data_IF_450226157582
#
_entry.id   IF_450226157582
#
_cell.length_a   1.000
_cell.length_b   1.000
_cell.length_c   1.000
_cell.angle_alpha   90.00
_cell.angle_beta   90.00
_cell.angle_gamma   90.00
#
_symmetry.space_group_name_H-M   'P 1'
#
loop_
_entity.id
_entity.type
_entity.pdbx_description
1 polymer ?
#
# COMPACT_ATOMS: atom_id res chain seq x y z
N UNK A 1 10.67 20.87 12.34
CA UNK A 1 9.75 20.14 11.98
C UNK A 1 8.79 20.68 11.83
N UNK A 2 8.20 20.58 10.51
CA UNK A 2 7.12 21.07 9.95
C UNK A 2 5.66 21.08 10.58
N UNK A 3 5.07 21.99 11.25
CA UNK A 3 4.01 21.92 12.50
C UNK A 3 2.45 21.21 12.09
N UNK A 4 2.52 20.53 10.64
CA UNK A 4 1.20 20.13 9.88
C UNK A 4 1.86 18.49 9.38
N UNK A 5 3.31 18.20 10.47
CA UNK A 5 3.34 16.94 10.16
C UNK A 5 3.52 15.78 11.41
N UNK A 6 2.69 16.16 12.39
CA UNK A 6 2.46 15.64 14.16
C UNK A 6 1.55 14.92 13.96
N UNK A 7 1.38 13.58 14.40
CA UNK A 7 -0.05 13.01 14.82
C UNK A 7 -0.49 13.06 16.09
N UNK A 8 -1.54 13.20 15.70
CA UNK A 8 -2.31 14.02 17.19
C UNK A 8 -1.66 12.98 18.21
N UNK A 9 -1.70 11.58 18.25
CA UNK A 9 -1.57 10.46 18.97
C UNK A 9 0.38 10.64 19.26
N UNK A 10 0.76 11.36 19.09
CA UNK A 10 2.27 11.56 18.94
C UNK A 10 3.28 12.58 19.34
N UNK A 11 1.65 13.66 20.03
CA UNK A 11 2.09 15.08 20.19
C UNK A 11 3.55 14.64 21.79
N UNK A 12 3.38 13.94 22.56
CA UNK A 12 4.20 13.51 23.55
C UNK A 12 5.58 13.18 23.29
N UNK A 13 5.67 12.56 22.03
CA UNK A 13 6.96 11.98 21.29
C UNK A 13 7.35 13.26 20.77
N UNK A 14 6.61 14.08 20.25
CA UNK A 14 7.03 15.67 19.39
C UNK A 14 7.73 16.31 20.35
N UNK A 15 7.17 16.60 21.64
CA UNK A 15 7.92 17.11 22.65
C UNK A 15 9.21 16.39 23.07
N UNK A 16 9.29 15.46 23.62
CA UNK A 16 10.61 14.89 23.92
C UNK A 16 11.40 14.99 22.47
N UNK A 17 11.31 14.93 21.46
CA UNK A 17 11.90 15.15 20.12
C UNK A 17 12.48 16.52 19.74
N UNK A 18 11.58 17.57 20.71
CA UNK A 18 11.99 18.50 20.38
C UNK A 18 13.15 19.53 21.30
N UNK A 19 13.18 18.59 22.94
CA UNK A 19 13.95 18.96 23.84
C UNK A 19 15.15 17.81 23.27
N UNK A 20 15.48 16.85 22.17
CA UNK A 20 16.64 16.42 21.94
C UNK A 20 16.97 16.99 21.15
N UNK A 21 16.62 17.51 20.34
CA UNK A 21 17.19 18.76 19.06
C UNK A 21 18.23 20.02 19.92
N UNK A 22 17.22 20.55 21.00
CA UNK A 22 17.85 21.62 21.45
C UNK A 22 18.91 20.88 22.03
N UNK A 23 19.13 20.14 22.64
CA UNK A 23 20.53 19.27 23.21
C UNK A 23 21.18 19.18 22.39
N UNK A 24 21.16 18.50 20.99
CA UNK A 24 22.10 18.30 20.05
C UNK A 24 22.56 19.65 19.17
N UNK A 25 22.17 21.01 19.57
CA UNK A 25 22.46 21.68 19.07
C UNK A 25 23.37 22.31 19.53
N UNK A 26 23.66 22.06 20.85
CA UNK A 26 24.65 22.20 21.56
C UNK A 26 26.45 22.25 20.92
N UNK A 27 26.86 22.92 20.82
CA UNK A 27 28.49 22.50 20.64
C UNK A 27 29.69 22.04 21.56
N UNK A 28 29.13 22.62 22.89
CA UNK A 28 29.89 22.28 23.85
C UNK A 28 28.88 21.31 24.73
N UNK A 29 29.34 19.78 24.65
CA UNK A 29 28.47 18.93 25.41
C UNK A 29 29.28 18.11 26.43
N UNK A 30 28.15 17.92 27.98
CA UNK A 30 29.21 17.79 28.95
C UNK A 30 28.47 16.17 28.51
N UNK A 31 29.11 15.33 29.77
CA UNK A 31 28.96 14.24 29.79
C UNK A 31 27.35 14.33 30.55
N UNK A 32 26.80 14.89 30.83
CA UNK A 32 25.47 15.05 31.51
C UNK A 32 24.55 15.34 30.26
N UNK A 33 24.91 16.27 29.32
CA UNK A 33 24.06 16.11 28.14
C UNK A 33 24.25 15.23 27.68
N UNK A 34 25.49 14.29 27.06
CA UNK A 34 25.57 13.57 26.06
C UNK A 34 24.54 12.31 27.30
N UNK A 35 24.44 12.11 28.63
CA UNK A 35 23.72 11.07 29.22
C UNK A 35 22.23 11.09 29.08
N UNK A 36 21.84 12.14 28.90
CA UNK A 36 20.45 13.21 28.81
C UNK A 36 19.92 12.79 27.27
N UNK A 37 20.69 13.06 26.41
CA UNK A 37 20.23 12.14 24.88
C UNK A 37 20.10 11.13 25.12
N UNK A 38 21.32 10.16 25.52
CA UNK A 38 20.90 8.82 25.85
C UNK A 38 19.59 8.91 26.32
N UNK A 39 19.43 8.91 27.20
CA UNK A 39 18.02 8.44 27.74
C UNK A 39 16.44 9.44 26.88
N UNK A 40 16.80 10.92 26.58
CA UNK A 40 15.59 10.68 25.30
C UNK A 40 15.37 10.01 24.47
N UNK A 41 16.22 9.83 23.63
CA UNK A 41 16.63 8.66 22.63
C UNK A 41 15.56 7.46 23.35
N UNK A 42 16.28 6.87 24.43
CA UNK A 42 15.36 5.21 25.01
C UNK A 42 13.68 5.92 25.45
N UNK A 43 13.34 6.90 25.92
CA UNK A 43 11.98 7.18 26.33
C UNK A 43 11.34 7.34 24.88
N UNK A 44 11.85 8.15 23.63
CA UNK A 44 11.28 8.60 22.21
C UNK A 44 10.88 7.09 21.95
N UNK A 45 11.90 6.20 21.95
CA UNK A 45 12.22 4.52 21.26
C UNK A 45 10.81 3.91 22.19
N UNK A 46 10.90 4.17 23.41
CA UNK A 46 9.83 3.03 24.18
C UNK A 46 8.61 3.81 24.00
N UNK A 47 7.98 4.67 24.21
CA UNK A 47 6.81 5.39 23.80
C UNK A 47 6.27 5.35 22.37
N UNK A 48 7.10 5.53 21.55
CA UNK A 48 6.52 5.12 19.94
C UNK A 48 6.20 3.77 20.13
N UNK A 49 7.24 2.40 20.86
CA UNK A 49 6.72 1.38 20.72
C UNK A 49 4.96 1.27 21.02
N UNK A 50 5.09 1.87 22.73
CA UNK A 50 3.89 1.42 23.19
C UNK A 50 2.36 2.26 22.17
N UNK A 51 2.81 3.43 21.50
CA UNK A 51 1.71 3.93 20.92
C UNK A 51 1.97 3.07 19.70
N UNK A 52 2.95 2.96 18.92
CA UNK A 52 2.58 2.01 17.39
C UNK A 52 2.05 0.86 17.99
N UNK A 53 2.45 -0.28 18.92
CA UNK A 53 1.93 -1.51 19.56
C UNK A 53 0.21 -1.31 19.20
N UNK A 54 -0.47 -0.77 19.87
CA UNK A 54 -1.82 -0.19 20.29
C UNK A 54 -2.39 0.85 19.52
N UNK A 55 -2.29 0.90 18.44
CA UNK A 55 -3.27 1.69 17.65
C UNK A 55 -4.32 1.08 16.88
N UNK A 56 -5.28 2.49 17.46
CA UNK A 56 -6.56 1.92 16.48
C UNK A 56 -6.74 1.87 15.17
N UNK A 57 -8.30 1.59 14.63
CA UNK A 57 -8.05 1.26 13.33
C UNK A 57 -8.00 2.63 12.27
N UNK A 58 -8.08 3.74 13.18
CA UNK A 58 -9.08 5.18 12.81
C UNK A 58 -7.02 5.57 12.70
N UNK A 59 -6.60 5.75 13.92
CA UNK A 59 -4.93 6.01 13.99
C UNK A 59 -4.09 5.24 12.98
N UNK A 60 -3.96 3.64 12.74
CA UNK A 60 -3.61 3.19 11.03
C UNK A 60 -4.05 4.11 10.27
N UNK A 61 -5.05 4.37 9.93
CA UNK A 61 -5.88 4.91 8.68
C UNK A 61 -5.17 6.86 8.82
N UNK A 62 -5.03 7.00 9.57
CA UNK A 62 -3.96 8.41 9.85
C UNK A 62 -2.79 8.08 9.45
N UNK A 63 -1.99 6.99 10.54
CA UNK A 63 -0.34 6.75 9.75
C UNK A 63 -0.20 6.13 8.02
N UNK A 64 -1.40 5.73 8.13
CA UNK A 64 -1.67 5.17 6.44
C UNK A 64 -1.91 6.61 5.32
N UNK A 65 -2.70 7.28 5.67
CA UNK A 65 -2.49 8.75 5.16
C UNK A 65 -1.01 10.15 5.43
N UNK A 66 -0.23 9.23 5.52
CA UNK A 66 0.54 10.32 6.42
C UNK A 66 1.31 10.65 5.29
N UNK A 67 1.24 12.21 5.41
CA UNK A 67 2.38 12.97 3.88
C UNK A 67 3.41 12.67 3.35
N UNK A 68 4.44 12.39 4.60
CA UNK A 68 5.86 11.53 4.55
C UNK A 68 5.40 9.72 4.48
N UNK A 69 4.57 9.55 4.22
CA UNK A 69 4.67 8.04 3.63
C UNK A 69 5.20 7.60 2.64
N UNK A 70 6.11 6.58 2.19
CA UNK A 70 7.08 6.02 1.30
C UNK A 70 5.91 5.93 0.05
N UNK A 71 5.81 6.59 -1.27
CA UNK A 71 4.90 5.96 -1.93
C UNK A 71 5.75 5.03 -3.22
N UNK A 72 5.09 4.96 -4.50
CA UNK A 72 5.44 3.98 -5.03
C UNK A 72 7.28 4.32 -5.56
N UNK A 73 7.04 5.68 -6.29
CA UNK A 73 8.67 5.86 -6.45
C UNK A 73 9.76 6.37 -5.19
N UNK A 74 9.11 6.21 -4.27
CA UNK A 74 9.89 6.23 -2.92
C UNK A 74 10.56 4.56 -2.96
N UNK A 75 9.85 3.68 -3.41
CA UNK A 75 9.80 2.19 -3.12
C UNK A 75 11.19 1.95 -3.99
N UNK A 76 11.08 2.65 -5.50
CA UNK A 76 11.33 1.76 -6.63
C UNK A 76 13.02 2.82 -6.75
N UNK A 77 13.17 4.05 -6.04
CA UNK A 77 14.47 4.53 -5.84
C UNK A 77 15.06 4.11 -4.78
N UNK A 78 14.79 3.11 -3.70
CA UNK A 78 15.64 2.76 -2.65
C UNK A 78 15.54 1.31 -2.51
N UNK A 79 14.85 0.42 -2.91
CA UNK A 79 14.45 -0.54 -3.18
C UNK A 79 15.11 -1.64 -4.63
N UNK A 80 14.69 -0.84 -5.76
CA UNK A 80 14.85 -1.30 -6.90
C UNK A 80 15.87 -0.74 -7.82
N UNK A 81 16.66 -1.37 -8.65
CA UNK A 81 18.01 -0.57 -9.54
C UNK A 81 17.24 -0.66 -11.09
N UNK A 82 17.77 0.21 -12.09
CA UNK A 82 17.56 0.28 -13.31
C UNK A 82 16.11 0.54 -13.60
N UNK A 83 15.33 1.21 -12.92
CA UNK A 83 13.75 1.15 -13.00
C UNK A 83 14.16 2.39 -14.39
N UNK A 84 13.07 1.78 -15.10
CA UNK A 84 12.62 2.57 -16.82
C UNK A 84 11.15 2.43 -16.56
N UNK A 85 10.70 4.01 -16.71
CA UNK A 85 9.11 4.19 -16.56
C UNK A 85 8.38 4.14 -18.01
N UNK A 86 6.95 3.64 -18.05
CA UNK A 86 6.72 3.14 -19.34
C UNK A 86 5.31 4.04 -19.52
N UNK A 87 5.29 4.54 -20.17
CA UNK A 87 4.13 6.06 -20.49
C UNK A 87 3.11 5.27 -21.39
N UNK A 88 1.81 5.79 -21.09
CA UNK A 88 0.73 5.61 -22.19
C UNK A 88 -0.15 4.15 -22.16
N UNK A 89 -1.78 4.31 -22.03
CA UNK A 89 -1.93 3.40 -22.41
C UNK A 89 -2.41 2.75 -24.26
N UNK A 90 -1.74 3.54 -24.87
CA UNK A 90 -2.52 3.46 -26.22
C UNK A 90 -3.46 3.15 -26.95
N UNK A 91 -4.15 3.99 -26.07
CA UNK A 91 -5.99 4.54 -26.62
C UNK A 91 -6.27 5.71 -26.34
N UNK A 92 -6.15 6.43 -25.15
CA UNK A 92 -6.43 7.78 -24.50
C UNK A 92 -5.19 8.34 -24.22
N UNK A 93 -4.60 8.29 -22.83
CA UNK A 93 -3.39 8.83 -22.34
C UNK A 93 -2.46 8.18 -21.62
N UNK A 94 -2.16 9.07 -20.74
CA UNK A 94 -0.98 8.51 -19.97
C UNK A 94 -1.27 9.10 -18.52
N UNK A 95 -1.96 8.83 -17.54
CA UNK A 95 -2.29 8.18 -16.29
C UNK A 95 -1.08 8.56 -15.27
N UNK A 96 -0.68 9.46 -14.54
CA UNK A 96 0.07 9.56 -13.57
C UNK A 96 -0.28 9.55 -12.27
N UNK A 97 -1.30 9.11 -11.91
CA UNK A 97 -1.53 8.42 -11.05
C UNK A 97 -1.53 6.38 -10.84
N UNK A 98 -1.11 6.39 -11.73
CA UNK A 98 -0.35 4.44 -12.02
C UNK A 98 1.06 4.67 -12.82
N UNK A 99 1.92 4.27 -12.14
CA UNK A 99 3.21 4.37 -12.74
C UNK A 99 3.35 3.10 -13.25
N UNK A 100 4.12 2.80 -14.37
CA UNK A 100 4.23 1.16 -14.49
C UNK A 100 5.95 1.47 -15.34
N UNK A 101 6.44 0.47 -15.29
CA UNK A 101 8.10 0.24 -15.71
C UNK A 101 8.86 -0.98 -15.60
N UNK A 102 10.11 -1.22 -16.28
CA UNK A 102 10.54 -2.15 -16.52
C UNK A 102 11.94 -1.84 -15.07
N UNK A 103 12.05 -2.57 -14.73
CA UNK A 103 13.16 -2.45 -12.80
C UNK A 103 14.04 -3.93 -12.79
N UNK A 104 14.76 -3.82 -12.28
CA UNK A 104 15.67 -5.01 -11.32
C UNK A 104 15.70 -4.97 -9.98
N UNK A 105 15.45 -5.87 -9.45
CA UNK A 105 15.43 -5.85 -8.15
C UNK A 105 16.06 -7.63 -7.67
N UNK A 106 17.48 -7.34 -7.02
CA UNK A 106 18.37 -8.61 -6.94
C UNK A 106 18.68 -9.09 -8.39
N UNK A 107 18.18 -10.45 -8.49
CA UNK A 107 18.48 -11.36 -9.81
C UNK A 107 17.42 -11.24 -10.06
N UNK A 108 16.58 -10.59 -10.26
CA UNK A 108 15.43 -10.36 -11.09
C UNK A 108 14.86 -9.57 -11.82
N UNK A 109 14.28 -9.59 -12.64
CA UNK A 109 13.82 -8.33 -14.10
C UNK A 109 12.39 -8.18 -13.79
N UNK A 110 11.97 -6.87 -13.52
CA UNK A 110 10.45 -7.01 -13.38
C UNK A 110 9.84 -5.68 -13.82
N UNK A 111 8.38 -6.34 -13.92
CA UNK A 111 7.75 -5.10 -14.16
C UNK A 111 6.89 -4.63 -13.05
N UNK A 112 7.26 -3.24 -12.89
CA UNK A 112 6.61 -2.49 -12.06
C UNK A 112 5.15 -2.03 -12.33
N UNK A 113 4.11 -2.01 -11.27
CA UNK A 113 2.74 -1.09 -11.80
C UNK A 113 2.41 -0.41 -10.19
N UNK A 114 2.32 0.52 -10.15
CA UNK A 114 2.29 1.03 -8.69
C UNK A 114 1.22 2.91 -8.65
N UNK A 115 0.59 2.39 -7.91
CA UNK A 115 -0.35 4.14 -7.29
C UNK A 115 0.60 5.05 -6.58
N UNK A 116 0.46 6.46 -7.38
CA UNK A 116 1.05 7.30 -7.27
C UNK A 116 0.64 8.64 -6.81
N UNK A 117 0.87 9.19 -5.55
CA UNK A 117 0.25 9.78 -5.30
C UNK A 117 0.80 11.56 -5.39
N UNK A 118 1.72 11.52 -5.60
CA UNK A 118 2.58 13.00 -5.45
C UNK A 118 3.48 13.70 -4.11
N UNK A 119 4.15 14.64 -3.87
CA UNK A 119 4.83 15.21 -3.03
C UNK A 119 3.99 16.55 -2.68
N UNK A 120 4.39 16.88 -3.54
CA UNK A 120 4.16 18.51 -3.70
C UNK A 120 2.49 18.59 -4.24
N UNK A 121 1.47 19.67 -3.78
CA UNK A 121 0.72 19.90 -4.50
C UNK A 121 0.42 19.91 -6.24
N UNK A 122 1.28 20.37 -6.71
CA UNK A 122 1.21 20.61 -8.49
C UNK A 122 1.28 18.58 -8.43
N UNK A 123 2.15 18.11 -8.37
CA UNK A 123 2.31 16.68 -7.78
C UNK A 123 0.93 15.66 -8.29
N UNK A 124 0.54 16.22 -6.85
CA UNK A 124 -0.76 15.59 -6.38
C UNK A 124 -2.09 15.89 -7.15
N UNK A 125 -1.85 17.10 -7.59
CA UNK A 125 -2.97 17.44 -8.47
C UNK A 125 -2.77 16.53 -10.22
N UNK A 126 -1.71 16.65 -10.64
CA UNK A 126 -1.33 16.00 -11.91
C UNK A 126 -1.60 14.23 -11.46
N UNK A 127 -1.32 13.91 -10.29
CA UNK A 127 -1.29 12.36 -10.55
C UNK A 127 -2.87 11.73 -9.53
N UNK A 128 -3.69 12.90 -9.64
CA UNK A 128 -4.99 13.03 -8.98
C UNK A 128 -5.37 12.23 -7.37
N UNK A 129 -4.25 12.64 -6.94
CA UNK A 129 -4.02 12.10 -5.02
C UNK A 129 -3.98 10.46 -5.24
N UNK A 130 -3.56 9.94 -6.25
CA UNK A 130 -3.45 8.26 -6.59
C UNK A 130 -4.49 7.92 -7.05
N UNK A 131 -5.44 8.74 -7.31
CA UNK A 131 -6.75 8.37 -7.30
C UNK A 131 -6.74 8.02 -9.11
N UNK A 132 -6.71 6.84 -9.71
CA UNK A 132 -6.68 6.33 -11.23
C UNK A 132 -7.96 6.72 -12.12
N UNK A 133 -7.70 6.76 -13.04
CA UNK A 133 -8.18 7.33 -14.15
C UNK A 133 -8.37 5.57 -15.16
N UNK A 134 -9.46 5.60 -16.12
CA UNK A 134 -9.82 4.50 -16.72
C UNK A 134 -8.59 4.02 -17.51
N UNK A 135 -7.71 4.93 -18.29
CA UNK A 135 -6.83 5.03 -19.11
C UNK A 135 -5.27 4.15 -18.16
N UNK A 136 -5.43 4.94 -16.76
CA UNK A 136 -4.36 4.05 -15.71
C UNK A 136 -4.84 2.76 -15.87
N UNK A 137 -5.63 2.20 -15.83
CA UNK A 137 -5.70 0.76 -15.54
C UNK A 137 -5.83 -0.14 -16.93
N UNK A 138 -5.57 0.49 -17.97
CA UNK A 138 -5.21 0.01 -19.52
C UNK A 138 -4.11 0.39 -19.53
N UNK A 139 -3.37 1.58 -18.99
CA UNK A 139 -1.60 1.31 -19.15
C UNK A 139 -1.38 -0.14 -18.04
N UNK A 140 -1.79 -0.27 -17.39
CA UNK A 140 -1.61 -1.40 -16.28
C UNK A 140 -1.38 -2.31 -16.85
N UNK A 141 -2.76 -2.80 -17.55
CA UNK A 141 -2.99 -4.05 -18.32
C UNK A 141 -1.88 -4.48 -19.52
N UNK A 142 -1.87 -3.12 -20.25
CA UNK A 142 -1.09 -3.49 -21.23
C UNK A 142 0.18 -3.90 -20.71
N UNK A 143 1.51 -3.36 -19.70
CA UNK A 143 2.02 -3.82 -19.56
C UNK A 143 2.11 -4.94 -18.55
N UNK A 144 0.94 -4.99 -18.13
CA UNK A 144 0.83 -6.66 -17.45
C UNK A 144 1.20 -7.64 -18.51
N UNK A 145 0.58 -7.63 -19.70
CA UNK A 145 0.50 -8.64 -21.19
C UNK A 145 1.98 -8.75 -21.33
N UNK A 146 2.93 -7.15 -21.37
CA UNK A 146 4.24 -6.72 -21.80
C UNK A 146 4.81 -8.52 -20.06
N UNK A 147 4.78 -8.19 -18.90
CA UNK A 147 5.41 -9.03 -18.08
C UNK A 147 4.61 -10.45 -18.69
N UNK A 148 4.12 -11.14 -18.98
CA UNK A 148 3.67 -12.52 -19.61
C UNK A 148 4.69 -12.58 -20.84
N UNK A 149 4.35 -11.63 -21.76
CA UNK A 149 5.50 -11.89 -23.13
C UNK A 149 6.99 -11.95 -23.06
N UNK A 150 7.31 -11.19 -21.76
CA UNK A 150 8.64 -11.83 -21.50
C UNK A 150 9.23 -12.58 -20.32
N UNK A 151 7.93 -13.01 -19.66
CA UNK A 151 8.13 -14.41 -18.81
C UNK A 151 8.77 -13.29 -17.24
N UNK A 152 8.50 -12.21 -17.37
CA UNK A 152 8.92 -11.38 -16.02
C UNK A 152 7.77 -10.98 -15.09
N UNK A 153 8.45 -11.48 -13.75
CA UNK A 153 7.45 -11.07 -12.89
C UNK A 153 6.60 -9.93 -12.28
N UNK A 154 5.56 -9.29 -12.09
CA UNK A 154 4.65 -8.22 -12.27
C UNK A 154 4.88 -8.31 -10.46
N UNK A 155 5.03 -6.72 -10.04
CA UNK A 155 5.07 -6.25 -9.17
C UNK A 155 3.85 -5.35 -8.47
N UNK A 156 3.10 -5.39 -8.03
CA UNK A 156 2.19 -4.47 -7.75
C UNK A 156 2.23 -3.68 -6.28
N UNK A 157 1.87 -2.07 -6.49
CA UNK A 157 2.28 -1.18 -5.05
C UNK A 157 0.78 -0.29 -5.12
N UNK A 158 0.22 -0.92 -4.58
CA UNK A 158 -1.44 -0.27 -4.02
C UNK A 158 -1.13 0.57 -2.93
N UNK A 159 -1.41 1.98 -3.11
CA UNK A 159 -1.57 3.25 -2.38
C UNK A 159 -2.41 4.24 -3.33
N UNK A 160 -3.81 3.82 -3.05
CA UNK A 160 -5.03 4.82 -3.43
C UNK A 160 -6.27 5.21 -2.72
N UNK A 161 -6.61 6.43 -2.36
CA UNK A 161 -8.32 6.35 -1.58
C UNK A 161 -9.13 5.33 -2.71
N UNK A 162 -8.98 5.41 -4.02
CA UNK A 162 -10.17 4.10 -4.79
C UNK A 162 -9.64 4.96 -6.25
N UNK A 163 -10.68 4.78 -7.13
CA UNK A 163 -10.50 5.11 -8.36
C UNK A 163 -11.40 6.52 -8.32
N UNK A 164 -10.98 6.90 -9.75
CA UNK A 164 -11.18 8.22 -9.91
C UNK A 164 -12.78 8.54 -10.04
N UNK A 165 -13.24 9.10 -9.05
CA UNK A 165 -15.34 8.79 -9.29
C UNK A 165 -15.69 10.59 -10.15
N UNK A 166 -15.10 10.33 -11.12
CA UNK A 166 -15.82 11.77 -12.28
C UNK A 166 -16.25 11.63 -13.21
N UNK A 167 -16.50 12.39 -14.29
CA UNK A 167 -17.79 12.14 -15.20
C UNK A 167 -17.08 11.63 -16.29
N UNK A 168 -15.94 12.06 -16.64
CA UNK A 168 -15.19 11.62 -17.68
C UNK A 168 -14.56 10.32 -17.43
N UNK A 169 -14.59 9.35 -16.28
CA UNK A 169 -13.73 8.19 -15.67
C UNK A 169 -14.63 7.65 -16.09
N UNK A 170 -16.29 7.77 -15.64
CA UNK A 170 -17.17 6.85 -16.15
C UNK A 170 -17.77 6.73 -17.45
N UNK A 171 -17.35 7.75 -18.20
CA UNK A 171 -17.46 8.21 -20.20
C UNK A 171 -16.70 7.16 -20.45
N UNK A 172 -15.73 6.89 -19.78
CA UNK A 172 -14.16 6.04 -20.59
C UNK A 172 -14.40 4.49 -19.85
N UNK A 173 -15.62 4.10 -18.93
CA UNK A 173 -15.82 2.85 -18.56
C UNK A 173 -14.66 2.35 -17.11
N UNK A 174 -14.69 3.20 -16.25
CA UNK A 174 -13.89 2.94 -15.17
C UNK A 174 -14.20 1.46 -14.35
N UNK A 175 -15.57 1.26 -14.48
CA UNK A 175 -15.85 -0.36 -13.76
C UNK A 175 -15.69 -1.17 -14.57
N UNK A 176 -15.91 -1.00 -15.86
CA UNK A 176 -15.87 -1.77 -17.00
C UNK A 176 -14.20 -2.03 -16.99
N UNK A 177 -13.14 -1.30 -16.86
CA UNK A 177 -11.56 -1.57 -17.05
C UNK A 177 -11.11 -2.17 -15.85
N UNK A 178 -11.69 -1.53 -14.72
CA UNK A 178 -11.07 -2.17 -13.34
C UNK A 178 -11.47 -3.98 -13.59
N UNK A 179 -12.64 -4.38 -13.88
CA UNK A 179 -13.22 -5.87 -14.11
C UNK A 179 -12.41 -6.09 -14.87
N UNK A 180 -12.13 -5.87 -16.22
CA UNK A 180 -11.07 -6.14 -17.07
C UNK A 180 -9.56 -6.85 -16.70
N UNK A 181 -9.21 -5.49 -16.26
CA UNK A 181 -7.69 -5.86 -14.83
C UNK A 181 -7.58 -6.63 -14.40
N UNK A 182 -8.89 -7.28 -13.68
CA UNK A 182 -9.23 -8.08 -12.45
C UNK A 182 -9.14 -9.61 -13.14
N UNK A 183 -9.86 -9.56 -14.19
CA UNK A 183 -10.16 -10.57 -15.11
C UNK A 183 -8.85 -11.20 -15.91
N UNK A 184 -7.92 -10.08 -16.22
CA UNK A 184 -6.91 -10.40 -17.05
C UNK A 184 -5.41 -11.05 -15.66
N UNK A 185 -5.67 -10.31 -14.78
CA UNK A 185 -4.64 -10.45 -14.17
C UNK A 185 -4.94 -11.98 -13.65
N UNK A 186 -6.10 -12.56 -13.35
CA UNK A 186 -6.30 -13.85 -12.81
C UNK A 186 -5.56 -14.97 -13.61
N UNK A 187 -5.63 -14.68 -14.79
CA UNK A 187 -5.05 -15.45 -16.32
C UNK A 187 -3.77 -15.40 -16.47
N UNK A 188 -2.93 -14.34 -15.90
CA UNK A 188 -1.59 -14.12 -16.55
C UNK A 188 -0.46 -15.08 -16.24
N UNK A 189 0.33 -15.63 -17.12
CA UNK A 189 0.93 -16.57 -16.89
C UNK A 189 2.76 -16.81 -16.87
N UNK A 190 2.54 -15.33 -15.45
CA UNK A 190 3.63 -14.89 -14.89
C UNK A 190 3.19 -14.69 -12.88
N UNK A 191 4.53 -14.84 -12.28
CA UNK A 191 3.84 -14.16 -10.73
C UNK A 191 3.40 -12.94 -10.42
N UNK A 192 2.96 -12.68 -9.96
CA UNK A 192 2.16 -11.56 -9.58
C UNK A 192 2.04 -11.39 -7.88
N UNK A 193 2.89 -10.37 -7.79
CA UNK A 193 2.88 -9.90 -6.22
C UNK A 193 2.47 -8.20 -6.32
N UNK A 194 1.11 -8.68 -5.06
CA UNK A 194 0.47 -7.10 -4.75
C UNK A 194 1.17 -6.67 -3.17
N UNK A 195 1.53 -5.72 -2.98
CA UNK A 195 1.78 -5.02 -1.42
C UNK A 195 1.30 -4.30 -1.54
N UNK A 196 -0.17 -4.25 -0.96
CA UNK A 196 -0.63 -2.38 0.16
C UNK A 196 0.47 -1.73 0.64
N UNK A 197 0.90 -0.39 0.13
CA UNK A 197 2.02 -0.11 0.65
C UNK A 197 1.53 1.42 1.37
N UNK A 198 0.29 2.04 1.56
CA UNK A 198 -0.50 2.97 2.22
C UNK A 198 -1.95 2.66 2.23
N UNK A 199 -2.86 3.23 1.13
CA UNK A 199 -4.45 2.94 1.09
C UNK A 199 -4.58 1.89 0.25
N UNK A 200 -5.31 1.11 0.61
CA UNK A 200 -6.16 -0.14 -0.15
C UNK A 200 -7.39 0.16 -0.47
N UNK A 201 -7.98 1.38 -1.68
CA UNK A 201 -9.11 2.05 -1.51
C UNK A 201 -9.77 1.26 -2.41
N UNK A 202 -10.93 0.14 -2.29
CA UNK A 202 -11.82 -0.70 -2.97
C UNK A 202 -11.51 -1.05 -4.23
N UNK A 203 -12.72 -1.11 -5.31
CA UNK A 203 -11.83 -1.44 -6.64
C UNK A 203 -11.05 -1.02 -7.19
N UNK A 204 -10.62 0.32 -6.69
CA UNK A 204 -9.62 1.23 -7.48
C UNK A 204 -7.98 0.42 -6.68
N UNK A 205 -7.78 -0.13 -5.80
CA UNK A 205 -6.98 -0.60 -5.32
C UNK A 205 -7.26 -2.64 -5.81
N UNK A 206 -8.14 -2.91 -5.86
CA UNK A 206 -8.49 -4.35 -6.52
C UNK A 206 -7.96 -4.52 -8.22
N UNK A 207 -7.92 -2.92 -9.03
CA UNK A 207 -7.77 -3.04 -10.10
C UNK A 207 -6.42 -3.26 -10.28
N UNK A 208 -5.41 -3.44 -9.67
CA UNK A 208 -4.21 -3.98 -9.93
C UNK A 208 -3.86 -4.93 -8.71
N UNK A 209 -4.74 -5.85 -8.03
CA UNK A 209 -4.48 -6.29 -7.22
C UNK A 209 -4.51 -7.93 -7.10
N UNK A 210 -4.93 -8.40 -7.58
CA UNK A 210 -5.16 -9.96 -7.95
C UNK A 210 -3.91 -10.33 -8.31
N UNK A 211 -3.41 -11.06 -7.61
CA UNK A 211 -1.87 -11.54 -7.32
C UNK A 211 -1.76 -12.60 -6.59
N UNK A 212 -0.95 -13.85 -6.58
CA UNK A 212 -0.39 -15.20 -6.55
C UNK A 212 0.17 -14.60 -4.58
N UNK A 213 0.72 -13.88 -4.61
CA UNK A 213 0.66 -13.03 -3.33
C UNK A 213 0.26 -11.59 -3.39
N UNK A 214 -0.62 -11.46 -1.73
CA UNK A 214 -1.09 -10.25 -1.93
C UNK A 214 -0.56 -9.68 -0.08
N UNK A 215 0.13 -8.92 0.18
CA UNK A 215 1.04 -8.48 1.50
C UNK A 215 0.04 -7.13 1.50
N UNK A 216 0.69 -6.68 2.65
CA UNK A 216 -0.12 -4.98 3.41
C UNK A 216 1.01 -4.84 4.30
N UNK A 217 1.35 -3.43 4.50
CA UNK A 217 2.27 -2.89 5.45
C UNK A 217 1.82 -2.84 6.60
N UNK A 218 2.60 -2.71 7.73
CA UNK A 218 1.66 -3.18 8.85
C UNK A 218 1.04 -1.71 9.33
N UNK A 219 0.95 -1.00 8.96
CA UNK A 219 -0.08 0.53 8.80
C UNK A 219 -0.33 1.27 7.79
N UNK A 220 -0.57 -0.19 6.83
CA UNK A 220 -1.41 -0.06 5.19
C UNK A 220 -2.88 0.04 5.82
N UNK A 221 -3.70 -0.23 5.14
CA UNK A 221 -4.99 -0.68 5.05
C UNK A 221 -5.71 -0.81 3.52
N UNK A 222 -6.66 -2.05 4.07
CA UNK A 222 -7.34 -2.68 2.83
C UNK A 222 -8.91 -2.45 3.05
N UNK A 223 -9.33 -1.80 2.14
CA UNK A 223 -11.04 -1.59 2.61
C UNK A 223 -11.89 -1.45 1.12
N UNK A 224 -13.08 -2.28 1.11
CA UNK A 224 -13.93 -2.44 0.42
C UNK A 224 -15.02 -0.77 0.51
N UNK A 225 -14.57 0.54 1.09
CA UNK A 225 -14.97 1.81 1.18
C UNK A 225 -14.58 1.75 2.05
N UNK A 226 -13.81 3.69 2.19
CA UNK A 226 -13.10 4.15 2.95
C UNK A 226 -14.18 4.39 4.01
N UNK A 227 -13.80 4.69 5.24
CA UNK A 227 -14.21 4.86 6.48
C UNK A 227 -15.12 6.19 6.37
N UNK A 228 -14.83 6.95 5.68
CA UNK A 228 -15.99 8.66 5.83
C UNK A 228 -17.12 7.90 5.00
N UNK A 229 -16.94 7.47 4.23
CA UNK A 229 -17.75 7.09 3.22
C UNK A 229 -19.01 5.86 3.56
N UNK A 230 -18.28 5.39 4.32
CA UNK A 230 -19.29 3.84 5.36
C UNK A 230 -19.70 4.69 6.40
N UNK A 231 -19.38 5.61 7.04
CA UNK A 231 -19.57 6.59 7.81
C UNK A 231 -20.97 7.25 7.51
N UNK A 232 -20.59 8.34 6.25
CA UNK A 232 -21.73 8.57 5.62
C UNK A 232 -23.10 8.05 5.05
N UNK A 233 -22.87 6.99 4.73
CA UNK A 233 -23.89 6.08 4.54
C UNK A 233 -24.73 4.96 5.83
N UNK A 234 -23.96 4.70 6.95
CA UNK A 234 -24.20 4.19 7.32
C UNK A 234 -25.05 4.76 8.99
N UNK A 235 -24.09 5.65 9.05
CA UNK A 235 -24.47 6.40 10.37
C UNK A 235 -24.29 8.33 9.80
N UNK A 236 -25.16 8.77 8.58
CA UNK A 236 -25.69 9.63 8.31
C UNK A 236 -24.62 10.99 8.17
N UNK A 237 -23.23 10.71 8.99
CA UNK A 237 -22.19 11.65 9.13
C UNK A 237 -20.72 11.12 9.23
N UNK A 238 -20.08 11.92 8.35
CA UNK A 238 -18.43 11.47 8.61
C UNK A 238 -17.51 11.80 9.68
N UNK A 239 -18.24 12.47 10.87
CA UNK A 239 -17.94 12.37 12.15
C UNK A 239 -17.60 11.17 12.86
N UNK A 240 -18.10 10.11 12.64
CA UNK A 240 -18.79 8.77 12.55
C UNK A 240 -17.76 7.92 11.98
N UNK A 241 -16.09 8.61 11.58
CA UNK A 241 -15.67 7.85 10.28
C UNK A 241 -14.45 6.48 11.47
N UNK A 242 -14.12 7.06 12.98
CA UNK A 242 -13.37 6.38 13.90
C UNK A 242 -14.43 5.01 13.94
N UNK A 243 -15.47 4.93 14.45
CA UNK A 243 -16.49 3.98 14.64
C UNK A 243 -16.49 3.20 13.46
N UNK A 244 -16.54 3.68 12.10
CA UNK A 244 -16.62 2.95 10.96
C UNK A 244 -15.33 1.94 10.64
N UNK A 245 -14.31 2.72 10.85
CA UNK A 245 -12.98 2.37 10.81
C UNK A 245 -12.85 0.88 11.64
N UNK A 246 -13.13 1.26 13.04
CA UNK A 246 -13.34 -0.21 13.63
C UNK A 246 -14.36 -1.30 13.60
N UNK A 247 -15.34 -0.69 12.33
CA UNK A 247 -16.61 -1.97 12.14
C UNK A 247 -15.76 -2.77 10.93
N UNK A 248 -14.97 -1.89 10.10
CA UNK A 248 -14.52 -2.52 8.96
C UNK A 248 -13.48 -3.75 9.01
N UNK A 249 -12.82 -3.97 9.65
CA UNK A 249 -11.80 -4.22 10.29
C UNK A 249 -11.01 -5.20 8.96
N UNK A 250 -10.34 -3.40 8.47
CA UNK A 250 -9.36 -3.40 7.12
C UNK A 250 -7.80 -3.63 8.13
N UNK A 251 -7.55 -3.37 9.19
CA UNK A 251 -6.27 -3.16 9.21
C UNK A 251 -5.28 -4.31 8.86
N UNK A 252 -3.40 -4.65 9.17
CA UNK A 252 -3.02 -5.28 9.23
C UNK A 252 -3.33 -6.28 10.04
N UNK A 253 -3.91 -5.92 11.50
CA UNK A 253 -4.16 -6.81 12.33
C UNK A 253 -5.30 -7.83 11.96
N UNK A 254 -6.11 -6.88 11.09
CA UNK A 254 -7.70 -8.53 10.80
C UNK A 254 -7.27 -8.65 9.33
N UNK A 255 -6.52 -8.71 8.75
CA UNK A 255 -6.55 -8.53 7.45
C UNK A 255 -6.53 -10.44 7.43
N UNK A 256 -5.14 -10.68 8.02
CA UNK A 256 -4.74 -11.90 7.85
C UNK A 256 -6.01 -12.85 8.47
N UNK A 257 -6.82 -12.80 9.16
CA UNK A 257 -7.82 -13.55 10.03
C UNK A 257 -9.05 -13.46 8.96
N UNK A 258 -9.27 -12.64 7.85
CA UNK A 258 -10.11 -12.47 6.67
C UNK A 258 -9.96 -13.57 6.01
N UNK A 259 -8.35 -13.85 5.76
CA UNK A 259 -7.60 -14.59 4.95
C UNK A 259 -7.62 -13.58 3.28
N UNK A 260 -7.72 -12.55 3.34
CA UNK A 260 -7.30 -11.70 1.69
C UNK A 260 -6.25 -11.19 2.23
N UNK A 261 -5.15 -11.28 3.16
CA UNK A 261 -4.00 -11.01 2.90
C UNK A 261 -3.14 -12.05 2.80
N UNK A 262 -1.75 -12.28 2.56
CA UNK A 262 -1.13 -13.47 3.13
C UNK A 262 0.14 -13.49 3.90
N UNK A 263 0.36 -11.98 3.48
CA UNK A 263 1.24 -11.67 4.66
C UNK A 263 1.41 -10.21 5.17
N UNK A 264 2.39 -9.67 6.65
CA UNK A 264 2.14 -8.76 7.08
C UNK A 264 3.63 -8.39 6.91
N UNK A 265 4.09 -7.08 6.10
CA UNK A 265 5.17 -6.51 6.45
C UNK A 265 5.26 -5.71 7.53
N UNK A 266 6.24 -5.53 8.33
CA UNK A 266 6.43 -5.14 9.58
C UNK A 266 7.29 -3.32 8.89
N UNK A 267 6.61 -2.45 9.94
CA UNK A 267 7.38 -1.14 9.74
C UNK A 267 8.52 -0.84 10.74
N UNK A 268 9.25 0.15 10.03
CA UNK A 268 10.16 1.17 10.88
C UNK A 268 9.30 1.32 12.12
N UNK A 269 10.41 1.54 13.19
CA UNK A 269 9.42 1.96 14.90
C UNK A 269 9.14 2.95 14.69
N UNK A 270 7.73 3.16 15.10
CA UNK A 270 7.17 4.54 14.49
C UNK A 270 6.60 4.74 13.01
N UNK A 271 6.57 3.88 12.16
CA UNK A 271 6.39 3.90 10.97
C UNK A 271 7.05 4.05 9.94
N UNK A 272 6.72 3.76 8.53
CA UNK A 272 7.16 3.83 7.63
C UNK A 272 7.73 5.38 7.20
N UNK A 273 6.97 6.53 7.27
CA UNK A 273 7.14 7.39 7.56
C UNK A 273 8.93 8.10 8.11
N UNK A 274 8.93 7.39 8.76
CA UNK A 274 10.74 7.60 9.90
C UNK A 274 11.50 7.42 9.11
N UNK A 275 11.37 5.99 8.53
CA UNK A 275 12.64 5.53 8.09
C UNK A 275 12.13 4.75 6.55
N UNK A 276 12.36 5.58 5.27
CA UNK A 276 12.07 4.78 4.33
C UNK A 276 13.20 3.69 3.74
N UNK A 277 14.61 4.40 4.29
CA UNK A 277 15.68 2.99 3.80
C UNK A 277 15.03 1.80 4.33
N UNK A 278 14.93 2.02 5.59
CA UNK A 278 14.45 0.46 6.54
C UNK A 278 13.55 -0.27 5.96
N UNK A 279 11.94 0.86 5.62
CA UNK A 279 10.75 0.47 5.33
C UNK A 279 11.25 -0.40 3.94
N UNK A 280 12.31 0.02 3.11
CA UNK A 280 12.28 -0.20 1.78
C UNK A 280 13.49 -1.84 1.67
N UNK A 281 14.49 -1.61 2.79
CA UNK A 281 14.99 -3.01 2.79
C UNK A 281 14.50 -4.28 3.42
N UNK A 282 12.94 -4.07 3.69
CA UNK A 282 12.54 -4.55 4.49
C UNK A 282 11.34 -5.54 3.31
N UNK A 283 10.74 -4.20 2.20
CA UNK A 283 9.93 -4.66 1.11
C UNK A 283 11.04 -5.50 0.24
N UNK A 284 12.54 -5.09 0.07
CA UNK A 284 13.37 -5.25 -0.76
C UNK A 284 13.43 -7.26 -0.46
N UNK A 285 13.40 -7.07 0.84
CA UNK A 285 13.79 -8.85 1.41
C UNK A 285 12.67 -9.68 1.15
N UNK A 286 11.25 -9.28 1.59
CA UNK A 286 10.03 -9.50 1.36
C UNK A 286 9.80 -10.10 -0.22
N UNK A 287 9.98 -9.19 -1.02
CA UNK A 287 9.81 -9.84 -2.34
C UNK A 287 10.82 -10.69 -2.78
N UNK A 288 12.04 -10.31 -2.59
CA UNK A 288 12.98 -11.00 -3.41
C UNK A 288 12.54 -12.82 -2.76
N UNK A 289 12.26 -13.10 -1.55
CA UNK A 289 12.32 -14.22 -0.85
C UNK A 289 10.74 -14.37 -1.52
N UNK A 290 9.66 -13.79 -2.08
CA UNK A 290 8.75 -14.56 -2.42
C UNK A 290 9.13 -14.56 -4.00
N UNK A 291 9.46 -13.87 -4.56
CA UNK A 291 9.79 -14.14 -6.13
C UNK A 291 10.51 -15.54 -6.63
N UNK A 292 12.01 -15.61 -5.05
CA UNK A 292 12.65 -17.39 -5.12
C UNK A 292 11.07 -18.21 -5.24
N UNK A 293 10.29 -18.17 -4.25
CA UNK A 293 9.47 -18.86 -4.09
C UNK A 293 8.26 -19.30 -5.15
N UNK A 294 7.81 -18.13 -5.61
CA UNK A 294 6.96 -17.77 -7.42
C UNK A 294 7.48 -18.15 -8.33
N UNK A 295 8.54 -18.45 -8.63
CA UNK A 295 10.03 -18.76 -10.10
C UNK A 295 10.18 -19.90 -9.94
N UNK A 296 9.91 -20.71 -8.66
CA UNK A 296 9.85 -21.88 -8.44
C UNK A 296 8.79 -23.09 -9.20
N UNK A 297 7.61 -22.78 -8.86
CA UNK A 297 6.23 -22.82 -9.54
C UNK A 297 6.22 -23.26 -10.64
N UNK A 298 5.29 -24.26 -11.18
CA UNK A 298 4.86 -24.76 -12.71
C UNK A 298 4.05 -23.38 -12.70
N UNK A 299 3.91 -23.49 -14.35
CA UNK A 299 2.99 -22.23 -14.39
C UNK A 299 1.65 -22.61 -14.11
N UNK A 300 1.31 -23.68 -14.62
CA UNK A 300 -0.20 -24.32 -14.29
C UNK A 300 -0.57 -24.35 -12.69
N UNK A 301 0.30 -24.69 -11.75
CA UNK A 301 0.54 -24.75 -10.21
C UNK A 301 0.07 -23.06 -9.91
N UNK A 302 1.05 -22.52 -10.79
CA UNK A 302 0.99 -20.87 -10.44
C UNK A 302 -0.70 -20.23 -10.68
N UNK A 303 -1.19 -20.53 -11.77
CA UNK A 303 -2.79 -20.58 -12.35
C UNK A 303 -3.53 -21.35 -11.42
N UNK A 304 -3.13 -22.20 -10.99
CA UNK A 304 -4.20 -23.14 -9.76
C UNK A 304 -4.35 -22.51 -8.71
N UNK A 305 -3.07 -22.38 -7.97
CA UNK A 305 -3.12 -21.80 -6.62
C UNK A 305 -3.25 -20.12 -6.57
N UNK A 306 -3.69 -19.40 -7.93
CA UNK A 306 -4.07 -18.09 -7.79
C UNK A 306 -5.26 -17.90 -7.54
N UNK A 307 -6.18 -19.52 -8.79
CA UNK A 307 -7.74 -19.18 -8.56
C UNK A 307 -7.92 -19.46 -7.40
N UNK A 308 -7.79 -20.96 -6.77
CA UNK A 308 -8.06 -21.04 -5.65
C UNK A 308 -7.82 -20.26 -4.19
N UNK A 309 -7.10 -19.64 -4.18
CA UNK A 309 -6.82 -18.39 -3.41
C UNK A 309 -7.78 -17.51 -3.56
N UNK A 310 -8.42 -16.67 -4.17
CA UNK A 310 -9.25 -15.90 -4.57
C UNK A 310 -10.72 -16.70 -4.51
N UNK A 311 -11.19 -17.94 -5.28
CA UNK A 311 -12.24 -18.84 -4.78
C UNK A 311 -13.13 -19.02 -3.72
N UNK A 312 -11.54 -19.12 -2.64
CA UNK A 312 -11.83 -19.57 -1.61
C UNK A 312 -12.37 -18.28 -0.44
N UNK A 313 -12.42 -17.23 -1.18
CA UNK A 313 -12.57 -16.24 -0.51
C UNK A 313 -14.03 -15.99 -0.29
N UNK A 314 -14.70 -15.82 1.04
CA UNK A 314 -16.13 -15.31 1.11
C UNK A 314 -16.54 -16.84 2.40
N UNK A 315 -17.55 -15.90 3.70
CA UNK A 315 -18.49 -17.22 4.23
C UNK A 315 -19.47 -17.19 3.66
N UNK A 316 -20.77 -18.25 3.58
CA UNK A 316 -21.94 -17.64 3.70
C UNK A 316 -22.40 -19.44 4.13
N UNK A 317 -23.60 -19.11 4.80
CA UNK A 317 -24.10 -20.40 4.77
C UNK A 317 -24.95 -21.11 4.11
N UNK A 318 -24.82 -22.27 3.45
CA UNK A 318 -25.61 -23.50 2.55
C UNK A 318 -26.96 -23.82 3.13
N UNK A 319 -27.87 -23.48 2.46
CA UNK A 319 -29.18 -24.35 2.56
C UNK A 319 -28.97 -25.37 2.97
N UNK A 320 -30.38 -25.94 3.97
CA UNK A 320 -29.96 -27.07 4.49
C UNK A 320 -30.62 -28.23 3.31
N UNK A 321 -30.12 -29.11 3.07
CA UNK A 321 -30.67 -29.91 1.65
C UNK A 321 -31.75 -30.09 2.16
N UNK A 322 -32.72 -30.10 1.36
CA UNK A 322 -33.71 -30.79 2.06
C UNK A 322 -34.14 -31.84 1.71
N UNK A 323 -34.36 -32.86 3.26
CA UNK A 323 -33.88 -34.78 2.99
C UNK A 323 -34.87 -34.59 2.03
N UNK A 324 -35.05 -35.38 0.89
CA UNK A 324 -35.64 -36.06 0.10
C UNK A 324 -36.32 -37.48 0.38
#
# INVERSE_FOLDING_TARGET
MDAGTTLDFEKSVAELQQQLAAIEKQTDRSDAAETEIRNLRRQINEELRQIYANLDPWQTVQVARHKDRPYTNDYLKLAFDEFVELHGDKQFGDDRALLTGFAKIDRFKVIVAGHQKGRTYKERAACHFGCAHPEGYRKAMSKMKMAEKYRLPLICFIDTPGAYPGVGAEERGQAQVIAESMFQMSRLKTPIICVVIGEGGSGGALGIGVGDRVAVMENAYYSVISPEGCAGILWKSHEHAPKAAKALKFTSKDLPGLGVVDDVLPEPLGGAHRDHHQAASRLRSYLTRTLTQLESLPVEELLAQRYEKFRRMGVFLEAAEAAV
#
